data_IF_342278784271
#
_entry.id   IF_342278784271
#
_cell.length_a   1.000
_cell.length_b   1.000
_cell.length_c   1.000
_cell.angle_alpha   90.00
_cell.angle_beta   90.00
_cell.angle_gamma   90.00
#
_symmetry.space_group_name_H-M   'P 1'
#
loop_
_entity.id
_entity.type
_entity.pdbx_description
1 polymer ?
#
# COMPACT_ATOMS: atom_id res chain seq x y z
N UNK A 1 7.56 19.55 -22.51
CA UNK A 1 5.70 19.58 -22.62
C UNK A 1 4.99 18.13 -22.41
N UNK A 2 4.63 18.03 -21.14
CA UNK A 2 4.13 17.09 -20.85
C UNK A 2 2.56 17.29 -20.86
N UNK A 3 1.83 17.08 -21.89
CA UNK A 3 0.70 16.92 -22.10
C UNK A 3 0.14 15.73 -21.40
N UNK A 4 -0.82 16.89 -20.71
CA UNK A 4 -1.50 15.70 -19.22
C UNK A 4 -3.41 15.83 -20.23
N UNK A 5 -3.64 14.48 -19.64
CA UNK A 5 -5.09 14.29 -20.60
C UNK A 5 -6.09 14.87 -19.98
N UNK A 6 -7.11 15.39 -21.06
CA UNK A 6 -8.31 16.52 -20.53
C UNK A 6 -8.73 15.48 -18.74
N UNK A 7 -9.29 16.63 -18.38
CA UNK A 7 -10.59 16.17 -17.24
C UNK A 7 -10.94 14.85 -17.29
N UNK A 8 -10.71 13.66 -16.27
CA UNK A 8 -11.36 12.92 -15.71
C UNK A 8 -13.19 13.14 -16.16
N UNK A 9 -13.61 13.01 -17.04
CA UNK A 9 -15.09 12.72 -16.74
C UNK A 9 -15.67 11.28 -16.32
N UNK A 10 -16.41 11.53 -15.53
CA UNK A 10 -17.46 10.10 -15.06
C UNK A 10 -18.05 8.80 -16.24
N UNK A 11 -16.30 8.23 -16.40
CA UNK A 11 -16.61 6.96 -16.96
C UNK A 11 -16.63 5.66 -16.13
N UNK A 12 -17.62 5.52 -15.97
CA UNK A 12 -18.56 4.05 -14.67
C UNK A 12 -17.41 3.36 -14.82
N UNK A 13 -16.98 2.54 -13.60
CA UNK A 13 -16.42 1.44 -13.32
C UNK A 13 -16.88 0.09 -14.47
N UNK A 14 -17.44 0.24 -15.24
CA UNK A 14 -17.14 -0.85 -16.23
C UNK A 14 -16.33 -0.77 -17.52
N UNK A 15 -15.43 -0.15 -17.62
CA UNK A 15 -14.62 -0.32 -19.13
C UNK A 15 -13.47 -0.62 -18.83
N UNK A 16 -13.77 -1.26 -17.47
CA UNK A 16 -11.78 -2.13 -17.82
C UNK A 16 -11.57 -3.18 -17.83
N UNK A 17 -12.66 -3.74 -19.19
CA UNK A 17 -12.51 -5.54 -19.96
C UNK A 17 -11.55 -5.30 -20.84
N UNK A 18 -10.12 -4.98 -21.05
CA UNK A 18 -8.80 -5.12 -21.26
C UNK A 18 -8.26 -5.83 -20.53
N UNK A 19 -8.20 -7.26 -20.90
CA UNK A 19 -7.62 -8.41 -19.95
C UNK A 19 -5.99 -7.99 -20.40
N UNK A 20 -5.35 -6.86 -19.92
CA UNK A 20 -4.15 -6.63 -20.20
C UNK A 20 -3.22 -8.20 -19.42
N UNK A 21 -2.52 -8.59 -20.18
CA UNK A 21 -1.71 -9.72 -19.75
C UNK A 21 -0.84 -9.83 -18.98
N UNK A 22 0.25 -8.95 -19.31
CA UNK A 22 1.16 -8.38 -18.24
C UNK A 22 0.89 -8.03 -17.19
N UNK A 23 -0.66 -7.12 -16.51
CA UNK A 23 -1.62 -7.23 -15.27
C UNK A 23 -1.82 -8.70 -14.71
N UNK A 24 -2.32 -9.35 -15.35
CA UNK A 24 -2.62 -10.59 -15.49
C UNK A 24 -1.58 -11.60 -14.75
N UNK A 25 -0.57 -11.41 -15.40
CA UNK A 25 0.48 -12.52 -15.17
C UNK A 25 0.79 -11.78 -14.00
N UNK A 26 1.44 -10.34 -13.74
CA UNK A 26 1.69 -9.88 -12.11
C UNK A 26 0.74 -10.28 -11.27
N UNK A 27 -0.51 -10.37 -11.30
CA UNK A 27 -1.60 -10.71 -10.24
C UNK A 27 -1.56 -11.99 -9.83
N UNK A 28 -1.48 -13.06 -10.60
CA UNK A 28 -0.72 -14.05 -10.56
C UNK A 28 -0.12 -14.61 -9.60
N UNK A 29 1.54 -13.38 -9.74
CA UNK A 29 2.44 -13.97 -8.93
C UNK A 29 2.30 -12.97 -7.61
N UNK A 30 1.33 -12.31 -7.69
CA UNK A 30 0.72 -11.57 -6.11
C UNK A 30 0.09 -12.79 -5.43
N UNK A 31 -1.13 -13.25 -6.22
CA UNK A 31 -1.40 -13.79 -5.46
C UNK A 31 -1.01 -15.29 -5.21
N UNK A 32 -0.30 -16.06 -5.76
CA UNK A 32 0.85 -17.17 -5.18
C UNK A 32 1.41 -16.26 -3.84
N UNK A 33 2.41 -15.44 -3.85
CA UNK A 33 2.72 -15.14 -2.83
C UNK A 33 2.02 -14.53 -1.84
N UNK A 34 0.59 -13.86 -1.76
CA UNK A 34 -0.07 -13.68 -0.81
C UNK A 34 -0.68 -15.23 -0.34
N UNK A 35 -0.75 -16.00 -1.25
CA UNK A 35 -1.02 -17.35 -0.42
C UNK A 35 -0.49 -18.06 0.70
N UNK A 36 0.93 -17.52 0.25
CA UNK A 36 2.22 -18.49 1.36
C UNK A 36 1.77 -17.51 2.81
N UNK A 37 1.15 -15.99 2.63
CA UNK A 37 1.03 -15.42 4.22
C UNK A 37 0.37 -15.75 5.19
N UNK A 38 0.54 -15.38 6.27
CA UNK A 38 -0.38 -15.91 7.67
C UNK A 38 -1.17 -15.19 7.72
N UNK A 39 -2.51 -16.00 7.15
CA UNK A 39 -4.10 -15.20 7.09
C UNK A 39 -4.37 -15.00 8.42
N UNK A 40 -3.41 -16.00 9.68
CA UNK A 40 -3.82 -14.89 11.10
C UNK A 40 -3.41 -13.85 11.51
N UNK A 41 -2.17 -13.63 11.14
CA UNK A 41 -1.84 -11.90 11.03
C UNK A 41 -2.12 -10.70 10.36
N UNK A 42 -2.92 -11.36 9.32
CA UNK A 42 -2.78 -10.48 7.84
C UNK A 42 -4.33 -9.98 7.93
N UNK A 43 -4.75 -8.80 7.94
CA UNK A 43 -6.20 -8.54 7.60
C UNK A 43 -6.27 -8.50 6.07
N UNK A 44 -5.58 -7.88 5.29
CA UNK A 44 -5.71 -7.00 4.07
C UNK A 44 -4.11 -7.26 3.22
N UNK A 45 -4.61 -8.12 1.77
CA UNK A 45 -3.41 -7.60 1.09
C UNK A 45 -3.72 -7.59 -0.06
N UNK A 46 -3.14 -5.94 -1.12
CA UNK A 46 -3.23 -5.97 -1.95
C UNK A 46 -2.56 -5.09 -3.02
N UNK A 47 -2.60 -5.33 -4.47
CA UNK A 47 -1.60 -4.51 -5.30
C UNK A 47 -2.14 -3.22 -5.51
N UNK A 48 -1.16 -2.46 -5.59
CA UNK A 48 -1.42 -0.75 -5.40
C UNK A 48 -0.21 -0.34 -6.72
N UNK A 49 0.45 0.35 -6.96
CA UNK A 49 1.48 1.02 -7.79
C UNK A 49 0.86 0.98 -9.06
N UNK A 50 1.88 1.03 -10.22
CA UNK A 50 1.81 0.86 -11.63
C UNK A 50 1.62 0.07 -11.62
N UNK A 51 1.47 -1.47 -11.43
CA UNK A 51 0.24 -2.27 -11.71
C UNK A 51 -1.25 -2.28 -11.41
N UNK A 52 -1.48 -1.83 -10.53
CA UNK A 52 -3.21 -1.53 -10.40
C UNK A 52 -3.33 -0.17 -11.23
N UNK A 53 -2.51 0.71 -12.40
CA UNK A 53 -2.86 1.42 -13.14
C UNK A 53 -2.74 1.31 -14.36
N UNK A 54 -1.85 1.06 -14.72
CA UNK A 54 -0.92 0.84 -16.13
C UNK A 54 -0.24 0.13 -15.71
N UNK A 55 0.21 -1.10 -16.04
CA UNK A 55 1.65 -2.25 -15.91
C UNK A 55 2.09 -2.28 -16.87
N UNK A 56 4.15 -2.18 -16.76
CA UNK A 56 4.66 -2.66 -18.10
C UNK A 56 5.53 -3.97 -16.98
N UNK A 57 6.04 -4.41 -17.96
CA UNK A 57 6.72 -5.69 -17.93
C UNK A 57 7.93 -5.51 -16.72
N UNK A 58 8.75 -4.49 -17.08
CA UNK A 58 9.63 -4.21 -15.99
C UNK A 58 9.48 -3.32 -14.39
N UNK A 59 7.51 -3.29 -14.64
CA UNK A 59 7.77 -2.85 -13.18
C UNK A 59 7.81 -3.78 -12.06
N UNK A 60 7.83 -3.14 -10.90
CA UNK A 60 7.53 -4.45 -9.61
C UNK A 60 6.08 -4.22 -9.04
N UNK A 61 5.58 -5.41 -8.39
CA UNK A 61 4.39 -5.56 -7.93
C UNK A 61 4.40 -5.00 -6.40
N UNK A 62 4.37 -3.87 -6.30
CA UNK A 62 4.01 -3.29 -4.93
C UNK A 62 3.08 -3.49 -4.10
N UNK A 63 3.18 -4.43 -3.33
CA UNK A 63 2.46 -5.33 -2.54
C UNK A 63 1.56 -4.17 -1.02
N UNK A 64 0.28 -3.66 -0.46
CA UNK A 64 -0.09 -3.28 0.61
C UNK A 64 -0.54 -3.95 1.24
N UNK A 65 -0.50 -3.80 2.63
CA UNK A 65 -0.63 -5.04 3.35
C UNK A 65 -1.20 -4.33 4.90
N UNK A 66 -2.06 -4.93 5.29
CA UNK A 66 -2.47 -4.37 6.74
C UNK A 66 -2.63 -5.79 7.81
N UNK A 67 -1.94 -5.62 8.80
CA UNK A 67 -1.72 -6.66 9.79
C UNK A 67 -2.74 -6.36 10.73
N UNK A 68 -2.86 -7.23 11.59
CA UNK A 68 -3.62 -7.11 13.30
C UNK A 68 -2.56 -6.54 14.04
N UNK A 69 -3.80 -5.52 14.80
CA UNK A 69 -2.75 -4.93 15.82
C UNK A 69 -2.05 -5.73 16.35
N UNK A 70 -0.45 -5.10 16.68
CA UNK A 70 0.42 -5.99 17.40
C UNK A 70 0.94 -6.78 16.71
N UNK A 71 0.95 -6.98 15.22
CA UNK A 71 0.89 -8.37 14.38
C UNK A 71 1.82 -7.42 13.05
N UNK A 72 1.96 -6.17 12.96
CA UNK A 72 2.87 -5.91 11.30
C UNK A 72 3.71 -6.40 11.59
N UNK A 73 5.31 -6.01 12.19
CA UNK A 73 6.40 -6.15 12.40
C UNK A 73 6.94 -7.69 12.21
N UNK A 74 6.00 -8.76 12.82
CA UNK A 74 6.12 -9.98 12.70
C UNK A 74 5.68 -10.76 11.23
N UNK A 75 4.34 -10.03 11.24
CA UNK A 75 3.99 -10.39 9.82
C UNK A 75 4.78 -9.98 8.63
N UNK A 76 5.68 -8.76 8.39
CA UNK A 76 6.53 -7.94 7.57
C UNK A 76 7.53 -9.33 7.93
N UNK A 77 8.11 -9.46 8.73
CA UNK A 77 9.59 -10.74 8.65
C UNK A 77 9.37 -11.57 8.33
N UNK A 78 7.95 -12.20 8.74
CA UNK A 78 7.41 -13.54 7.68
C UNK A 78 7.50 -13.17 6.29
N UNK A 79 6.58 -11.90 5.70
CA UNK A 79 6.67 -11.83 4.43
C UNK A 79 8.12 -11.48 3.69
N UNK A 80 8.52 -10.60 3.91
CA UNK A 80 10.30 -10.92 3.56
C UNK A 80 10.70 -11.99 3.30
N UNK A 81 10.66 -12.89 4.76
CA UNK A 81 11.28 -14.21 4.58
C UNK A 81 10.68 -14.85 3.49
N UNK A 82 9.24 -14.98 3.29
CA UNK A 82 8.99 -15.59 2.18
C UNK A 82 8.94 -15.05 1.08
N UNK A 83 9.43 -13.73 1.25
CA UNK A 83 9.73 -13.08 -0.49
C UNK A 83 11.30 -13.78 -1.08
N UNK A 84 12.03 -13.98 0.20
CA UNK A 84 13.13 -14.66 -0.40
C UNK A 84 13.51 -15.60 -0.66
N UNK A 85 12.52 -17.10 0.08
CA UNK A 85 12.44 -18.12 0.08
C UNK A 85 11.98 -18.69 -1.21
N UNK A 86 11.02 -18.09 -1.67
CA UNK A 86 10.42 -18.10 -3.08
C UNK A 86 10.89 -17.60 -4.18
N UNK A 87 11.98 -16.90 -4.10
CA UNK A 87 12.78 -15.91 -5.33
C UNK A 87 11.76 -14.62 -6.11
N UNK A 88 11.12 -14.40 -4.95
CA UNK A 88 9.82 -13.58 -5.81
C UNK A 88 10.20 -12.17 -6.10
N UNK A 89 11.78 -11.95 -6.89
CA UNK A 89 12.07 -10.66 -6.93
C UNK A 89 11.77 -9.43 -7.12
N UNK A 90 10.32 -9.62 -8.09
CA UNK A 90 9.66 -8.81 -8.80
C UNK A 90 8.56 -7.97 -7.53
N UNK A 91 8.39 -8.56 -6.39
CA UNK A 91 7.35 -7.92 -5.47
C UNK A 91 7.91 -7.09 -4.24
N UNK A 92 7.82 -6.53 -4.50
CA UNK A 92 7.84 -4.78 -3.50
C UNK A 92 6.82 -4.66 -2.61
N UNK A 93 7.08 -5.03 -1.27
CA UNK A 93 6.18 -4.57 -0.18
C UNK A 93 6.65 -2.93 0.40
N UNK A 94 5.49 -2.66 -0.16
CA UNK A 94 5.88 -0.79 -0.75
C UNK A 94 5.16 -0.38 1.17
N UNK A 95 4.19 -0.84 1.15
CA UNK A 95 3.28 0.09 2.38
C UNK A 95 2.90 -1.31 3.26
N UNK A 96 3.02 -1.35 4.34
CA UNK A 96 2.37 -2.02 5.28
C UNK A 96 2.02 -1.21 6.52
N UNK A 97 0.67 -1.42 7.25
CA UNK A 97 0.23 -0.60 8.01
C UNK A 97 -0.81 -1.76 9.63
N UNK A 98 -0.77 -1.32 10.67
CA UNK A 98 -1.57 -2.24 11.55
C UNK A 98 -2.90 -1.84 11.36
N UNK A 99 -4.23 -2.43 12.10
CA UNK A 99 -5.61 -2.16 11.68
C UNK A 99 -5.59 -1.08 12.10
N UNK A 100 -5.15 -0.55 13.53
CA UNK A 100 -5.14 0.94 14.41
C UNK A 100 -4.88 1.69 13.36
N UNK A 101 -3.67 1.84 12.97
CA UNK A 101 -2.84 2.56 12.06
C UNK A 101 -3.97 2.90 10.96
N UNK A 102 -4.36 2.06 10.11
CA UNK A 102 -5.38 2.06 9.15
C UNK A 102 -6.37 2.53 8.96
N UNK A 103 -7.19 2.21 10.39
CA UNK A 103 -8.54 3.18 10.53
C UNK A 103 -7.91 4.65 10.73
N UNK A 104 -7.33 5.52 11.13
CA UNK A 104 -7.40 6.75 11.56
C UNK A 104 -6.09 6.93 10.06
N UNK A 105 -5.87 6.38 9.59
CA UNK A 105 -4.85 6.97 8.28
C UNK A 105 -6.25 7.45 7.36
N UNK A 106 -7.31 5.96 7.09
CA UNK A 106 -8.04 6.85 6.24
C UNK A 106 -9.25 7.29 6.28
N UNK A 107 -9.73 7.57 7.65
CA UNK A 107 -10.28 8.61 8.45
C UNK A 107 -9.74 9.72 8.56
N UNK A 108 -8.84 10.22 8.64
CA UNK A 108 -8.16 11.49 8.98
C UNK A 108 -7.08 12.20 8.28
N UNK A 109 -6.21 10.81 7.76
CA UNK A 109 -5.40 11.79 7.00
C UNK A 109 -5.10 11.38 5.95
N UNK A 110 -5.38 11.34 5.09
CA UNK A 110 -6.09 10.59 3.80
C UNK A 110 -5.47 11.16 2.77
N UNK A 111 -5.07 11.76 1.65
CA UNK A 111 -5.44 13.09 0.78
C UNK A 111 -4.40 12.74 -0.23
N UNK A 112 -4.58 13.22 -1.30
CA UNK A 112 -4.02 13.65 -2.29
C UNK A 112 -3.44 12.57 -3.50
N UNK A 113 -2.51 11.74 -4.04
CA UNK A 113 -1.87 11.18 -5.14
C UNK A 113 -2.35 9.63 -3.74
N UNK A 114 -2.15 9.32 -2.59
CA UNK A 114 -2.58 8.31 -1.37
C UNK A 114 -3.67 8.20 -1.69
N UNK A 115 -4.62 9.37 -1.57
CA UNK A 115 -5.97 9.02 -1.99
C UNK A 115 -6.89 8.52 -3.07
N UNK A 116 -6.11 8.87 -4.03
CA UNK A 116 -6.69 8.31 -5.28
C UNK A 116 -6.03 6.74 -5.56
N UNK A 117 -4.95 6.39 -4.79
CA UNK A 117 -4.15 5.12 -5.00
C UNK A 117 -4.99 4.40 -3.98
N UNK A 118 -5.58 4.85 -3.07
CA UNK A 118 -6.14 3.64 -2.41
C UNK A 118 -7.49 3.10 -2.95
N UNK A 119 -8.08 4.22 -3.88
CA UNK A 119 -9.38 3.34 -4.51
C UNK A 119 -8.85 2.82 -5.73
N UNK A 120 -7.92 2.43 -6.31
CA UNK A 120 -7.10 1.31 -7.37
C UNK A 120 -7.10 0.13 -6.70
N UNK A 121 -6.50 -0.22 -5.54
CA UNK A 121 -6.06 -0.92 -4.91
C UNK A 121 -6.44 -1.90 -5.57
N UNK A 122 -5.90 -3.35 -6.04
CA UNK A 122 -6.37 -4.32 -6.44
C UNK A 122 -6.30 -4.97 -5.43
N UNK A 123 -7.25 -5.92 -4.63
CA UNK A 123 -7.53 -6.51 -3.39
C UNK A 123 -7.31 -8.44 -3.63
N UNK A 124 -6.50 -8.63 -3.04
CA UNK A 124 -5.97 -9.87 -3.36
C UNK A 124 -6.60 -11.31 -2.40
N UNK A 125 -6.52 -10.23 -0.52
CA UNK A 125 -7.30 -11.28 0.49
C UNK A 125 -7.71 -9.74 1.29
N UNK A 126 -8.81 -10.13 1.64
CA UNK A 126 -9.38 -9.49 2.80
C UNK A 126 -10.13 -8.35 2.21
N UNK A 127 -10.80 -8.41 1.22
CA UNK A 127 -11.30 -7.19 0.62
C UNK A 127 -12.87 -6.74 0.92
N UNK A 128 -13.44 -7.17 1.67
CA UNK A 128 -14.32 -6.77 2.40
C UNK A 128 -14.09 -6.27 3.74
N UNK A 129 -13.34 -6.01 4.26
CA UNK A 129 -12.20 -5.25 5.43
C UNK A 129 -11.31 -4.08 4.74
N UNK A 130 -11.04 -4.36 3.47
CA UNK A 130 -10.18 -2.73 2.88
C UNK A 130 -11.48 -2.13 2.81
N UNK A 131 -12.46 -2.52 1.73
CA UNK A 131 -14.10 -2.04 1.41
C UNK A 131 -14.86 -1.05 2.85
N UNK A 132 -14.49 -1.74 3.65
CA UNK A 132 -15.05 -1.07 5.00
C UNK A 132 -13.78 -0.31 5.69
N UNK A 133 -12.71 -0.14 5.60
CA UNK A 133 -11.63 0.98 5.70
C UNK A 133 -11.72 1.96 4.71
N UNK A 134 -12.00 2.11 3.54
CA UNK A 134 -12.12 3.12 2.74
C UNK A 134 -13.36 3.61 2.46
N UNK A 135 -14.70 2.79 3.07
CA UNK A 135 -15.91 3.38 3.37
C UNK A 135 -16.23 4.54 4.42
N UNK A 136 -15.07 4.57 5.70
CA UNK A 136 -15.17 4.58 6.96
C UNK A 136 -14.45 6.59 6.49
N UNK A 137 -13.58 6.56 5.04
CA UNK A 137 -13.07 7.91 4.46
C UNK A 137 -14.09 8.67 3.96
N UNK A 138 -14.41 10.02 4.81
CA UNK A 138 -15.12 10.99 3.97
C UNK A 138 -14.38 11.83 2.86
N UNK A 139 -13.46 11.43 2.88
CA UNK A 139 -12.98 12.21 1.66
C UNK A 139 -13.09 11.66 0.29
N UNK A 140 -12.93 9.88 0.70
CA UNK A 140 -12.82 9.33 -0.24
C UNK A 140 -14.49 8.89 -1.21
N UNK A 141 -15.87 9.08 0.04
CA UNK A 141 -16.65 9.20 -0.41
C UNK A 141 -17.52 10.24 -0.40
N UNK A 142 -16.78 11.59 -0.44
CA UNK A 142 -16.99 13.13 -1.13
C UNK A 142 -16.41 12.92 -2.57
N UNK A 143 -15.53 12.59 -2.63
CA UNK A 143 -14.45 12.29 -4.16
C UNK A 143 -15.06 11.32 -5.00
N UNK A 144 -15.50 10.45 -4.79
CA UNK A 144 -15.59 8.72 -4.95
C UNK A 144 -17.31 9.01 -5.36
N UNK A 145 -17.86 9.35 -4.73
CA UNK A 145 -19.00 9.04 -4.79
C UNK A 145 -19.54 7.72 -4.47
N UNK A 146 -18.83 6.70 -3.80
CA UNK A 146 -18.88 5.15 -2.96
C UNK A 146 -19.66 5.45 -2.76
N UNK A 147 -20.92 4.85 -2.90
CA UNK A 147 -22.43 4.16 -2.18
C UNK A 147 -21.66 3.25 -0.93
N UNK A 148 -22.41 3.64 0.42
CA UNK A 148 -22.10 3.52 1.70
C UNK A 148 -23.47 1.45 1.40
N UNK A 149 -22.03 0.79 1.49
CA UNK A 149 -22.49 -0.36 1.26
C UNK A 149 -22.69 -0.63 2.90
N UNK A 150 -23.61 -1.37 3.07
CA UNK A 150 -24.12 -1.80 4.59
C UNK A 150 -23.01 -3.00 4.86
N UNK A 151 -21.55 -2.17 4.96
CA UNK A 151 -21.27 -3.22 6.09
C UNK A 151 -21.24 -2.55 7.74
N UNK A 152 -22.11 -2.96 7.95
CA UNK A 152 -21.90 -2.70 9.44
C UNK A 152 -21.12 -3.00 10.29
N UNK A 153 -20.27 -1.52 11.05
CA UNK A 153 -19.21 -1.75 12.02
C UNK A 153 -19.12 -3.07 12.89
N UNK A 154 -20.30 -3.89 13.50
CA UNK A 154 -20.32 -5.10 14.19
C UNK A 154 -19.18 -5.98 13.50
N UNK A 155 -19.18 -5.98 12.06
CA UNK A 155 -18.13 -7.10 11.50
C UNK A 155 -16.68 -6.45 11.62
N UNK A 156 -16.06 -5.64 11.87
CA UNK A 156 -14.88 -5.60 12.20
C UNK A 156 -14.91 -4.11 13.27
N UNK A 157 -15.08 -5.11 14.93
CA UNK A 157 -14.86 -4.12 15.32
C UNK A 157 -13.67 -3.84 16.03
N UNK A 158 -12.95 -2.72 15.65
CA UNK A 158 -11.96 -2.40 16.44
C UNK A 158 -11.78 -2.39 17.62
N UNK A 159 -11.81 -3.50 18.20
CA UNK A 159 -11.68 -3.94 20.03
C UNK A 159 -9.93 -2.75 19.87
N UNK A 160 -9.87 -1.91 20.31
CA UNK A 160 -8.79 -1.26 20.80
C UNK A 160 -8.65 -1.92 21.91
N UNK A 161 -8.02 -2.86 22.09
CA UNK A 161 -7.14 -3.30 23.23
C UNK A 161 -5.91 -2.65 23.36
N UNK A 162 -5.90 -1.85 24.27
CA UNK A 162 -4.28 -1.09 24.54
C UNK A 162 -3.25 -2.23 24.85
N UNK A 163 -3.26 -3.54 24.16
CA UNK A 163 -2.62 -4.30 24.42
C UNK A 163 -0.92 -3.52 24.09
N UNK A 164 -0.40 -4.01 25.14
CA UNK A 164 1.31 -3.45 24.58
C UNK A 164 1.81 -4.31 23.76
N UNK A 165 2.81 -3.65 22.93
CA UNK A 165 3.62 -4.50 21.91
C UNK A 165 4.22 -5.89 22.74
N UNK A 166 3.90 -7.25 22.19
CA UNK A 166 4.98 -8.27 22.70
C UNK A 166 6.03 -8.01 22.67
N UNK A 167 7.39 -8.66 23.42
CA UNK A 167 8.36 -8.60 22.80
C UNK A 167 9.02 -9.23 21.76
N UNK A 168 8.24 -10.20 21.04
CA UNK A 168 8.52 -10.74 19.89
C UNK A 168 8.02 -9.16 19.12
N UNK A 169 7.19 -9.09 18.86
CA UNK A 169 6.80 -8.03 17.46
C UNK A 169 7.75 -6.54 18.20
N UNK A 170 8.32 -5.90 19.22
CA UNK A 170 9.34 -5.03 19.54
C UNK A 170 10.91 -5.56 18.98
N UNK A 171 11.37 -6.73 18.95
CA UNK A 171 12.45 -7.28 18.59
C UNK A 171 12.20 -7.41 17.07
N UNK A 172 11.30 -7.28 16.50
CA UNK A 172 10.91 -7.73 14.99
C UNK A 172 10.83 -6.36 14.38
N UNK A 173 10.77 -4.88 15.08
CA UNK A 173 10.56 -3.86 14.37
C UNK A 173 11.52 -3.20 14.60
N UNK A 174 12.43 -3.58 15.69
CA UNK A 174 13.92 -3.22 16.14
C UNK A 174 15.10 -3.42 14.98
N UNK A 175 14.89 -5.21 14.84
CA UNK A 175 15.82 -5.79 13.94
C UNK A 175 15.44 -5.03 12.45
N UNK A 176 14.19 -5.30 11.50
CA UNK A 176 13.62 -4.73 10.75
C UNK A 176 13.75 -3.24 9.86
N UNK A 177 13.85 -2.53 10.93
CA UNK A 177 14.22 -1.11 11.12
C UNK A 177 15.55 -1.04 10.71
N UNK A 178 16.18 -1.02 11.30
CA UNK A 178 17.78 -1.90 11.17
C UNK A 178 18.27 -1.76 9.71
N UNK A 179 17.65 -2.97 9.56
CA UNK A 179 17.86 -3.62 8.22
C UNK A 179 17.16 -2.72 7.01
N UNK A 180 16.21 -2.05 7.32
CA UNK A 180 15.47 -1.43 6.46
C UNK A 180 16.43 -0.25 5.96
N UNK A 181 16.69 0.37 6.64
CA UNK A 181 17.51 1.56 6.92
C UNK A 181 18.66 1.61 6.25
N UNK A 182 19.58 0.27 6.57
CA UNK A 182 20.96 -0.06 5.71
C UNK A 182 20.97 -0.36 4.61
N UNK A 183 19.76 -1.17 3.93
CA UNK A 183 19.10 -2.01 2.62
C UNK A 183 18.78 -0.37 2.14
N UNK A 184 18.16 0.34 2.33
CA UNK A 184 17.80 2.22 2.11
C UNK A 184 18.98 3.16 1.72
N UNK A 185 19.84 2.84 2.77
CA UNK A 185 21.11 3.94 2.41
C UNK A 185 21.93 2.87 1.25
N UNK A 186 22.29 1.73 1.27
CA UNK A 186 22.78 0.65 -0.01
C UNK A 186 22.03 0.97 -1.30
N UNK A 187 21.13 0.85 -1.57
CA UNK A 187 20.39 1.21 -2.66
C UNK A 187 20.42 2.53 -3.30
N UNK A 188 19.79 3.59 -2.25
CA UNK A 188 20.12 4.93 -2.57
C UNK A 188 21.19 5.52 -3.16
N UNK A 189 22.36 5.00 -2.71
CA UNK A 189 23.99 4.61 -3.14
C UNK A 189 23.80 4.57 -4.46
N UNK A 190 23.28 3.51 -4.41
CA UNK A 190 23.78 2.82 -6.20
C UNK A 190 22.84 3.51 -7.00
N UNK A 191 21.97 3.95 -6.60
CA UNK A 191 21.06 4.72 -7.85
C UNK A 191 21.43 6.23 -7.86
N UNK A 192 21.92 6.63 -6.84
CA UNK A 192 22.74 7.96 -7.44
C UNK A 192 24.05 7.67 -7.90
N UNK A 193 24.86 6.58 -8.20
CA UNK A 193 26.03 6.64 -8.72
C UNK A 193 25.31 6.24 -10.29
N UNK A 194 24.44 5.51 -10.19
CA UNK A 194 23.68 5.23 -12.09
C UNK A 194 22.88 6.65 -12.51
N UNK A 195 22.65 7.61 -11.61
CA UNK A 195 22.51 8.93 -12.47
C UNK A 195 20.97 9.01 -12.18
N UNK A 196 20.05 8.22 -11.65
CA UNK A 196 18.46 8.49 -11.13
C UNK A 196 18.44 8.87 -9.89
N UNK A 197 18.58 10.09 -9.51
CA UNK A 197 18.15 10.79 -8.22
C UNK A 197 16.82 11.07 -8.03
N UNK A 198 15.83 10.96 -8.64
CA UNK A 198 14.35 10.84 -8.66
C UNK A 198 13.92 9.62 -8.28
N UNK A 199 14.65 8.60 -8.54
CA UNK A 199 14.32 7.45 -8.28
C UNK A 199 14.81 6.95 -6.85
N UNK A 200 15.50 7.73 -5.89
CA UNK A 200 15.61 7.45 -4.51
C UNK A 200 14.27 7.33 -4.16
N UNK A 201 14.51 6.32 -2.78
CA UNK A 201 12.98 6.50 -1.66
C UNK A 201 13.31 6.52 -0.32
N UNK A 202 12.74 7.19 0.39
CA UNK A 202 12.86 7.66 1.90
C UNK A 202 12.43 6.17 2.56
N UNK A 203 12.34 5.63 3.19
CA UNK A 203 12.22 4.73 4.45
C UNK A 203 11.28 5.15 5.65
N UNK A 204 10.06 5.00 5.33
CA UNK A 204 9.06 5.86 6.67
C UNK A 204 8.69 4.59 7.66
N UNK A 205 9.30 4.20 8.75
CA UNK A 205 9.13 3.55 9.72
C UNK A 205 8.87 3.90 11.17
N UNK A 206 7.13 3.36 11.83
CA UNK A 206 6.81 3.67 12.78
C UNK A 206 6.50 2.37 13.50
N UNK A 207 6.09 2.09 14.56
CA UNK A 207 5.22 1.07 15.35
C UNK A 207 4.11 0.91 14.70
N UNK A 208 3.51 0.93 13.97
CA UNK A 208 2.09 0.66 13.38
C UNK A 208 2.03 0.78 11.57
N UNK A 209 3.65 1.48 10.65
CA UNK A 209 2.93 1.50 10.03
C UNK A 209 4.75 1.57 9.03
N UNK A 210 4.55 1.18 7.93
CA UNK A 210 6.05 1.42 7.04
C UNK A 210 5.56 1.31 5.89
N UNK A 211 6.33 1.96 5.21
CA UNK A 211 6.25 2.69 3.82
C UNK A 211 6.97 3.25 2.75
N UNK A 212 7.83 2.96 1.92
CA UNK A 212 8.46 3.62 0.88
C UNK A 212 7.97 4.58 0.20
N UNK A 213 8.43 5.76 -0.07
CA UNK A 213 8.24 6.79 -0.46
C UNK A 213 9.34 7.44 -1.86
N UNK A 214 9.30 6.92 -2.94
CA UNK A 214 9.95 7.59 -4.04
C UNK A 214 10.05 9.22 -3.87
N UNK A 215 11.12 10.16 -3.90
CA UNK A 215 11.23 11.22 -4.55
C UNK A 215 10.31 11.55 -5.61
N UNK A 216 10.25 10.81 -6.65
CA UNK A 216 9.13 10.85 -7.36
C UNK A 216 7.53 11.10 -7.00
N UNK A 217 7.67 10.49 -6.14
CA UNK A 217 5.93 9.90 -5.72
C UNK A 217 5.73 11.25 -5.28
N UNK A 218 6.96 11.83 -4.27
CA UNK A 218 6.69 12.60 -3.38
C UNK A 218 6.38 14.19 -3.59
N UNK A 219 7.08 14.41 -5.03
CA UNK A 219 7.06 15.19 -5.92
C UNK A 219 5.41 15.67 -6.62
N UNK A 220 4.76 14.62 -6.85
CA UNK A 220 3.42 14.57 -7.10
C UNK A 220 2.60 14.43 -6.79
N UNK A 221 2.93 14.26 -5.08
CA UNK A 221 2.14 14.58 -4.18
C UNK A 221 2.24 15.32 -3.23
N UNK A 222 2.72 16.34 -3.53
CA UNK A 222 2.80 17.94 -3.57
C UNK A 222 2.24 18.69 -4.77
N UNK A 223 1.95 18.46 -5.84
CA UNK A 223 1.61 18.90 -6.74
C UNK A 223 0.10 18.81 -6.94
N UNK A 224 -0.59 17.39 -6.53
CA UNK A 224 -1.98 17.45 -6.42
C UNK A 224 -2.80 18.10 -5.24
N UNK A 225 -1.63 18.26 -3.76
CA UNK A 225 -2.16 19.10 -2.74
C UNK A 225 -2.54 20.51 -3.19
N UNK A 226 -1.14 20.89 -3.91
CA UNK A 226 -1.25 22.39 -4.25
C UNK A 226 -2.73 22.86 -5.00
N UNK A 227 -2.97 22.04 -6.24
CA UNK A 227 -3.76 22.28 -7.05
C UNK A 227 -5.42 22.11 -6.10
N UNK A 228 -5.31 20.77 -5.27
CA UNK A 228 -6.88 21.15 -4.72
C UNK A 228 -7.18 22.30 -3.58
N UNK A 229 -5.84 23.00 -3.46
CA UNK A 229 -5.95 24.10 -2.37
C UNK A 229 -6.25 25.62 -2.75
N UNK A 230 -6.62 25.29 -4.18
CA UNK A 230 -7.25 26.40 -5.07
C UNK A 230 -8.52 26.19 -5.16
N UNK A 231 -9.33 25.40 -5.28
CA UNK A 231 -11.08 25.02 -5.13
C UNK A 231 -11.57 25.16 -4.12
#
# INVERSE_FOLDING_TARGET
MLEYPPSVRQNSLEDFSFEDPVREEKLAIARQFVSRLSKKDILFAGVSGSVSYRPKAEDDIDIFLIAKTNRLWSGLLKAFITRRLFGNKDICISLAFDDRFAANYFKEKISGLPLKDSVNVISIFGRDYYEYLISTSPRIRDVYSLSRKNITEERYPHKTRNARLGIIEESCFFFLSCWLELKSMYTNRKIRREGFPDDQFETILGLHHFYLESERYRKMNRLMKDEGTNE
#
